data_IF_725155215738
#
_entry.id   IF_725155215738
#
_cell.length_a   1.000
_cell.length_b   1.000
_cell.length_c   1.000
_cell.angle_alpha   90.00
_cell.angle_beta   90.00
_cell.angle_gamma   90.00
#
_symmetry.space_group_name_H-M   'P 1'
#
loop_
_entity.id
_entity.type
_entity.pdbx_description
1 polymer ?
#
# COMPACT_ATOMS: atom_id res chain seq x y z
N UNK A 1 18.00 17.63 5.30
CA UNK A 1 17.32 16.92 6.16
C UNK A 1 16.68 15.53 5.73
N UNK A 2 16.62 14.85 5.81
CA UNK A 2 16.12 13.36 4.89
C UNK A 2 14.54 13.44 5.53
N UNK A 3 14.14 13.28 4.63
CA UNK A 3 12.15 13.51 4.65
C UNK A 3 12.32 12.21 4.53
N UNK A 4 10.85 11.60 6.00
CA UNK A 4 10.92 9.66 5.90
C UNK A 4 9.79 9.72 4.47
N UNK A 5 8.83 10.84 3.60
CA UNK A 5 8.40 10.40 2.83
C UNK A 5 9.19 10.03 1.51
N UNK A 6 10.17 10.64 1.65
CA UNK A 6 11.64 10.06 0.25
C UNK A 6 11.77 8.96 0.54
N UNK A 7 12.00 8.76 1.49
CA UNK A 7 12.41 7.18 1.69
C UNK A 7 11.13 6.04 1.90
N UNK A 8 10.25 6.25 2.24
CA UNK A 8 9.07 5.33 1.92
C UNK A 8 8.75 5.08 0.12
N UNK A 9 8.65 6.28 -0.69
CA UNK A 9 8.88 6.26 -1.98
C UNK A 9 9.69 5.49 -2.68
N UNK A 10 11.18 5.38 -2.11
CA UNK A 10 12.26 4.98 -2.95
C UNK A 10 12.22 3.08 -2.44
N UNK A 11 11.60 3.17 -1.21
CA UNK A 11 11.57 1.53 -0.79
C UNK A 11 10.66 1.02 -1.89
N UNK A 12 8.70 1.57 -1.93
CA UNK A 12 8.05 1.39 -2.64
C UNK A 12 8.43 1.05 -4.44
N UNK A 13 9.16 1.93 -4.44
CA UNK A 13 9.80 1.75 -6.05
C UNK A 13 10.87 0.50 -6.11
N UNK A 14 11.79 0.42 -5.30
CA UNK A 14 12.77 -0.85 -5.12
C UNK A 14 11.92 -2.13 -5.05
N UNK A 15 10.94 -1.92 -4.25
CA UNK A 15 9.57 -3.04 -4.19
C UNK A 15 9.22 -3.41 -5.94
N UNK A 16 9.08 -2.66 -6.26
CA UNK A 16 8.05 -3.22 -7.31
C UNK A 16 8.87 -3.27 -8.50
N UNK A 17 10.02 -2.75 -8.65
CA UNK A 17 11.75 -2.97 -9.36
C UNK A 17 11.64 -4.24 -8.88
N UNK A 18 12.11 -5.04 -7.96
CA UNK A 18 12.20 -6.18 -7.58
C UNK A 18 11.22 -7.42 -8.30
N UNK A 19 9.86 -6.65 -8.05
CA UNK A 19 8.84 -7.64 -8.58
C UNK A 19 9.00 -7.90 -9.81
N UNK A 20 9.18 -7.29 -10.94
CA UNK A 20 8.86 -6.86 -11.95
C UNK A 20 10.43 -7.97 -12.00
N UNK A 21 11.61 -7.74 -11.75
CA UNK A 21 12.57 -8.46 -11.91
C UNK A 21 12.64 -9.98 -11.77
N UNK A 22 11.79 -10.32 -10.60
CA UNK A 22 11.73 -11.99 -10.05
C UNK A 22 10.34 -12.37 -10.64
N UNK A 23 9.43 -11.83 -11.20
CA UNK A 23 8.12 -12.06 -11.62
C UNK A 23 7.50 -12.38 -10.69
N UNK A 24 7.14 -11.51 -9.26
CA UNK A 24 6.95 -12.09 -8.04
C UNK A 24 5.41 -10.38 -8.53
N UNK A 25 4.31 -10.82 -8.10
CA UNK A 25 3.14 -10.19 -7.76
C UNK A 25 3.65 -9.35 -6.21
N UNK A 26 3.16 -8.02 -6.60
CA UNK A 26 3.49 -7.02 -5.41
C UNK A 26 1.98 -6.11 -5.40
N UNK A 27 2.00 -6.81 -3.98
CA UNK A 27 0.69 -5.64 -3.10
C UNK A 27 1.55 -4.41 -2.45
N UNK A 28 0.41 -3.33 -2.74
CA UNK A 28 0.95 -1.82 -2.28
C UNK A 28 -0.22 -1.33 -1.58
N UNK A 29 -0.16 -1.45 -0.29
CA UNK A 29 -0.95 -1.46 0.49
C UNK A 29 -1.17 0.31 0.98
N UNK A 30 -0.01 1.04 0.56
CA UNK A 30 0.01 2.68 0.57
C UNK A 30 -1.49 2.95 -0.29
N UNK A 31 -1.85 2.00 -1.36
CA UNK A 31 -2.75 2.34 -2.31
C UNK A 31 -4.14 2.65 -1.21
N UNK A 32 -4.53 2.10 -0.33
CA UNK A 32 -5.96 1.87 0.65
C UNK A 32 -5.66 3.22 1.59
N UNK A 33 -4.54 3.42 1.59
CA UNK A 33 -4.49 4.86 2.80
C UNK A 33 -4.10 5.95 2.00
N UNK A 34 -4.48 6.34 0.02
CA UNK A 34 -4.03 7.61 -0.55
C UNK A 34 -5.72 7.65 -0.86
N UNK A 35 -5.81 8.95 -0.98
CA UNK A 35 -7.47 9.76 -1.47
C UNK A 35 -6.86 9.34 -3.43
N UNK A 36 -8.51 9.83 -3.97
CA UNK A 36 -7.65 9.34 -5.54
C UNK A 36 -7.35 11.10 -6.17
N UNK A 37 -6.75 12.18 -4.96
CA UNK A 37 -6.10 12.89 -5.24
C UNK A 37 -4.66 12.77 -5.07
N UNK A 38 -4.22 11.55 -4.34
CA UNK A 38 -2.94 10.79 -3.64
C UNK A 38 -2.36 11.52 -2.21
N UNK A 39 -3.66 12.09 -1.80
CA UNK A 39 -3.58 12.45 -0.33
C UNK A 39 -3.40 11.80 0.91
N UNK A 40 -3.04 11.25 1.86
CA UNK A 40 -3.03 10.24 2.95
C UNK A 40 -4.43 10.86 3.60
N UNK A 41 -4.96 9.62 4.04
CA UNK A 41 -6.33 9.18 4.37
C UNK A 41 -6.05 8.86 6.06
N UNK A 42 -6.27 10.34 6.78
CA UNK A 42 -5.48 10.46 8.01
C UNK A 42 -6.23 9.79 8.76
N UNK A 43 -7.62 9.51 8.63
CA UNK A 43 -8.65 8.74 9.35
C UNK A 43 -8.84 7.38 9.19
N UNK A 44 -7.55 6.87 8.82
CA UNK A 44 -7.78 5.50 8.67
C UNK A 44 -6.52 5.07 9.67
N UNK A 45 -5.62 6.15 10.28
CA UNK A 45 -5.08 6.11 11.17
C UNK A 45 -5.21 5.65 12.54
N UNK A 46 -4.42 5.40 13.67
CA UNK A 46 -4.65 5.54 15.26
C UNK A 46 -4.05 6.60 15.57
N UNK A 47 -2.36 6.63 15.41
CA UNK A 47 -1.24 7.48 15.32
C UNK A 47 -0.45 7.76 14.66
N UNK A 48 -0.88 7.96 13.19
CA UNK A 48 -0.10 8.28 11.81
C UNK A 48 0.25 7.30 11.95
N UNK A 49 0.74 6.09 12.39
CA UNK A 49 1.17 5.28 11.55
C UNK A 49 0.38 3.81 11.98
N UNK A 50 0.12 3.82 12.49
CA UNK A 50 -0.45 1.51 12.66
C UNK A 50 -1.98 2.31 12.34
N UNK A 51 -2.76 1.35 11.45
CA UNK A 51 -4.32 1.42 10.59
C UNK A 51 -5.01 1.04 11.92
N UNK A 52 -6.25 2.16 12.13
CA UNK A 52 -7.12 1.68 13.05
C UNK A 52 -8.17 0.76 12.43
N UNK A 53 -9.13 0.38 13.04
CA UNK A 53 -10.29 -0.79 12.51
C UNK A 53 -10.58 -0.35 10.98
N UNK A 54 -11.06 0.54 10.35
CA UNK A 54 -11.36 1.15 9.06
C UNK A 54 -10.28 0.82 8.25
N UNK A 55 -8.98 1.44 8.97
CA UNK A 55 -7.29 0.92 7.94
C UNK A 55 -7.28 -0.36 7.60
N UNK A 56 -7.22 -1.34 8.57
CA UNK A 56 -7.32 -2.95 8.39
C UNK A 56 -8.63 -3.22 7.47
N UNK A 57 -9.45 -2.65 7.45
CA UNK A 57 -10.79 -2.86 6.61
C UNK A 57 -10.57 -2.79 4.83
N UNK A 58 -9.86 -1.37 4.62
CA UNK A 58 -9.33 -1.00 3.72
C UNK A 58 -8.39 -1.95 3.17
N UNK A 59 -7.20 -2.20 3.81
CA UNK A 59 -6.24 -3.28 3.77
C UNK A 59 -6.65 -4.95 2.82
N UNK A 60 -8.16 -5.12 3.96
CA UNK A 60 -8.37 -6.10 3.64
C UNK A 60 -9.67 -6.23 2.32
N UNK A 61 -9.99 -5.38 1.87
CA UNK A 61 -10.37 -4.90 0.07
C UNK A 61 -9.64 -4.91 -0.78
N UNK A 62 -8.27 -4.47 -0.52
CA UNK A 62 -7.40 -4.14 -1.44
C UNK A 62 -7.12 -5.66 -1.95
N UNK A 63 -6.46 -6.16 -0.51
CA UNK A 63 -6.03 -7.67 -0.91
C UNK A 63 -6.73 -8.61 -1.17
N UNK A 64 -8.21 -8.68 -1.04
CA UNK A 64 -8.86 -9.55 -1.51
C UNK A 64 -9.39 -9.28 -2.98
N UNK A 65 -8.91 -8.17 -3.85
CA UNK A 65 -8.99 -7.96 -5.60
C UNK A 65 -8.08 -7.93 -5.34
N UNK A 66 -6.66 -8.31 -5.27
CA UNK A 66 -5.62 -8.68 -5.83
C UNK A 66 -5.70 -10.15 -5.74
N UNK A 67 -6.09 -10.51 -4.97
CA UNK A 67 -5.73 -12.09 -4.55
C UNK A 67 -6.62 -12.58 -5.87
N UNK A 68 -7.75 -12.08 -5.68
CA UNK A 68 -9.28 -12.46 -6.79
C UNK A 68 -8.46 -12.67 -8.50
N UNK A 69 -7.47 -11.88 -8.32
CA UNK A 69 -6.78 -11.29 -10.01
C UNK A 69 -5.91 -12.37 -10.13
N UNK A 70 -4.84 -12.97 -9.02
CA UNK A 70 -4.15 -13.73 -9.15
C UNK A 70 -5.01 -15.39 -8.95
N UNK A 71 -5.66 -15.98 -8.16
CA UNK A 71 -5.93 -17.35 -8.06
C UNK A 71 -7.37 -17.50 -8.75
N UNK A 72 -7.82 -16.78 -8.93
CA UNK A 72 -9.35 -17.09 -9.28
C UNK A 72 -9.79 -17.25 -10.77
N UNK A 73 -8.58 -17.02 -11.85
CA UNK A 73 -8.62 -17.23 -13.28
C UNK A 73 -9.34 -18.61 -13.84
#
# INVERSE_FOLDING_TARGET
DYYPADKLEQIRTDERELAVRYNLHCLDFARAFADPQGKVREELYLDCVHPNTAGYEAMGELALEFFQGIFQR
#
